data_IF_020865303887
#
_entry.id   IF_020865303887
#
_cell.length_a   1.000
_cell.length_b   1.000
_cell.length_c   1.000
_cell.angle_alpha   90.00
_cell.angle_beta   90.00
_cell.angle_gamma   90.00
#
_symmetry.space_group_name_H-M   'P 1'
#
loop_
_entity.id
_entity.type
_entity.pdbx_description
1 polymer ?
#
# COMPACT_ATOMS: atom_id res chain seq x y z
N UNK A 1 -8.53 6.94 -13.65
CA UNK A 1 -7.59 5.84 -13.53
C UNK A 1 -6.69 6.27 -12.60
N UNK A 2 -6.25 5.05 -11.55
CA UNK A 2 -5.16 5.18 -10.79
C UNK A 2 -3.80 4.31 -10.70
N UNK A 3 -2.62 4.85 -10.76
CA UNK A 3 -1.56 3.81 -9.78
C UNK A 3 -1.50 4.08 -8.41
N UNK A 4 -1.25 2.71 -7.75
CA UNK A 4 -1.02 2.88 -6.60
C UNK A 4 0.45 1.56 -6.09
N UNK A 5 1.60 2.32 -5.13
CA UNK A 5 2.90 2.00 -5.51
C UNK A 5 2.56 1.14 -3.89
N UNK A 6 2.77 0.47 -3.85
CA UNK A 6 3.25 -0.34 -2.65
C UNK A 6 4.61 -1.21 -2.44
N UNK A 7 5.17 -0.56 -1.26
CA UNK A 7 6.85 -1.42 -1.44
C UNK A 7 6.90 -1.59 0.22
N UNK A 8 7.36 -2.69 0.75
CA UNK A 8 7.83 -3.39 1.25
C UNK A 8 8.98 -3.07 2.46
N UNK A 9 8.56 -2.21 3.46
CA UNK A 9 9.58 -1.74 4.46
C UNK A 9 11.22 -2.46 4.25
N UNK A 10 11.12 -3.83 4.87
CA UNK A 10 12.07 -4.83 5.01
C UNK A 10 12.87 -4.90 3.73
N UNK A 11 12.30 -4.93 2.62
CA UNK A 11 13.43 -4.87 1.25
C UNK A 11 13.58 -4.39 0.25
N UNK A 12 12.39 -3.32 0.62
CA UNK A 12 12.49 -2.67 -0.49
C UNK A 12 11.58 -2.22 -1.89
N UNK A 13 11.38 -4.16 -1.75
CA UNK A 13 10.53 -5.32 -2.86
C UNK A 13 9.03 -4.25 -3.04
N UNK A 14 9.22 -3.04 -4.61
CA UNK A 14 8.14 -2.40 -4.80
C UNK A 14 6.95 -2.85 -5.98
N UNK A 15 5.83 -2.78 -5.90
CA UNK A 15 4.81 -3.27 -7.09
C UNK A 15 3.83 -1.98 -7.13
N UNK A 16 3.90 -1.99 -8.34
CA UNK A 16 2.97 -0.41 -8.95
C UNK A 16 1.38 -1.10 -9.30
N UNK A 17 0.37 -1.45 -8.92
CA UNK A 17 -0.67 -1.60 -9.40
C UNK A 17 -1.35 -0.87 -10.60
N UNK A 18 -2.64 -0.93 -11.41
CA UNK A 18 -2.70 0.17 -11.91
C UNK A 18 -4.19 -0.66 -12.56
N UNK A 19 -5.06 0.73 -12.61
CA UNK A 19 -6.59 0.08 -12.91
C UNK A 19 -7.33 1.49 -13.00
N UNK A 20 -8.85 0.92 -13.33
CA UNK A 20 -9.41 1.76 -12.87
C UNK A 20 -10.47 2.11 -11.27
N UNK A 21 -10.11 3.35 -11.26
CA UNK A 21 -11.46 3.90 -9.99
C UNK A 21 -12.88 3.78 -10.11
N UNK A 22 -13.42 2.95 -9.49
CA UNK A 22 -14.79 2.46 -9.37
C UNK A 22 -15.57 3.53 -8.64
N UNK A 23 -15.36 3.84 -7.04
CA UNK A 23 -15.72 4.92 -6.33
C UNK A 23 -14.84 5.68 -5.19
N UNK A 24 -14.92 6.27 -5.22
CA UNK A 24 -13.95 7.72 -3.98
C UNK A 24 -15.23 7.68 -3.29
N UNK A 25 -15.14 7.53 -1.83
CA UNK A 25 -16.14 8.05 -0.94
C UNK A 25 -15.60 8.33 0.65
N UNK A 26 -16.12 8.72 1.69
CA UNK A 26 -15.26 8.12 3.18
C UNK A 26 -15.58 6.85 3.42
N UNK A 27 -14.26 6.37 4.00
CA UNK A 27 -14.17 5.42 4.91
C UNK A 27 -15.79 5.00 5.95
N UNK A 28 -16.53 4.08 5.64
CA UNK A 28 -17.38 3.58 6.07
C UNK A 28 -16.39 2.96 7.77
N UNK A 29 -17.06 2.17 8.51
CA UNK A 29 -16.80 1.53 10.18
C UNK A 29 -15.99 0.26 9.46
N UNK A 30 -16.37 -0.05 8.47
CA UNK A 30 -15.25 -1.40 7.69
C UNK A 30 -13.76 -0.87 7.05
N UNK A 31 -13.88 0.28 6.64
CA UNK A 31 -12.88 0.64 6.31
C UNK A 31 -11.88 1.27 7.01
N UNK A 32 -12.33 1.81 8.46
CA UNK A 32 -11.22 2.21 9.49
C UNK A 32 -10.79 1.38 10.77
N UNK A 33 -12.21 0.01 10.55
CA UNK A 33 -11.55 -0.69 10.92
C UNK A 33 -10.26 -1.68 10.13
N UNK A 34 -10.07 -1.56 8.83
CA UNK A 34 -9.29 -2.57 8.45
C UNK A 34 -8.14 -1.27 8.26
N UNK A 35 -8.38 0.08 8.31
CA UNK A 35 -7.15 0.87 8.36
C UNK A 35 -6.35 0.97 9.87
N UNK A 36 -6.54 0.48 10.50
CA UNK A 36 -6.74 0.71 12.43
C UNK A 36 -5.69 -0.70 12.11
N UNK A 37 -6.05 -2.09 12.02
CA UNK A 37 -5.09 -3.36 11.31
C UNK A 37 -4.30 -3.16 10.53
N UNK A 38 -4.39 -2.31 9.69
CA UNK A 38 -3.02 -2.26 9.00
C UNK A 38 -1.87 -1.14 9.49
N UNK A 39 -2.36 -0.20 10.17
CA UNK A 39 -1.44 0.65 10.84
C UNK A 39 -0.67 -0.40 12.15
N UNK A 40 -1.53 -1.04 12.68
CA UNK A 40 -0.77 -1.95 13.96
C UNK A 40 0.01 -3.15 13.47
N UNK A 41 -0.23 -3.66 11.92
CA UNK A 41 0.73 -4.39 11.28
C UNK A 41 1.77 -3.74 11.07
N UNK A 42 1.65 -2.22 10.78
CA UNK A 42 2.86 -1.53 9.87
C UNK A 42 3.63 -0.96 11.33
N UNK A 43 3.09 -0.65 11.98
CA UNK A 43 4.05 -0.22 13.30
C UNK A 43 4.91 -1.32 13.89
N UNK A 44 4.32 -2.98 13.79
CA UNK A 44 5.13 -3.76 14.14
C UNK A 44 6.15 -3.96 13.33
N UNK A 45 6.05 -3.98 12.22
CA UNK A 45 6.99 -3.84 11.16
C UNK A 45 8.18 -3.12 11.12
N UNK A 46 7.64 -1.53 11.48
CA UNK A 46 8.89 -0.69 11.47
C UNK A 46 9.36 -0.61 12.82
N UNK A 47 8.61 -1.02 14.23
CA UNK A 47 9.55 -1.18 15.47
C UNK A 47 10.73 -2.74 15.34
N UNK A 48 10.32 -3.96 14.48
CA UNK A 48 11.02 -4.16 13.82
C UNK A 48 13.07 -4.33 13.24
N UNK A 49 12.65 -2.98 12.52
CA UNK A 49 12.66 -2.23 11.50
C UNK A 49 14.05 -0.93 12.60
N UNK A 50 13.42 -1.03 14.06
CA UNK A 50 14.45 -0.01 15.03
C UNK A 50 13.54 1.58 14.74
N UNK A 51 12.55 1.33 14.09
CA UNK A 51 11.92 2.75 14.34
C UNK A 51 10.78 2.81 15.08
N UNK A 52 10.76 4.10 15.70
CA UNK A 52 9.42 4.10 16.93
C UNK A 52 8.56 4.64 16.13
N UNK A 53 7.60 4.10 17.29
CA UNK A 53 6.57 4.76 17.23
C UNK A 53 6.14 6.42 16.80
N UNK A 54 7.17 7.13 17.99
CA UNK A 54 6.88 8.48 17.89
C UNK A 54 7.44 9.29 16.57
N UNK A 55 8.40 8.93 15.75
CA UNK A 55 8.86 8.89 14.25
C UNK A 55 7.80 8.49 13.63
N UNK A 56 6.85 8.06 14.07
CA UNK A 56 5.72 7.76 12.83
C UNK A 56 4.45 8.51 13.14
N UNK A 57 4.24 8.83 14.23
CA UNK A 57 2.71 9.60 14.78
C UNK A 57 1.98 10.36 13.96
N UNK A 58 2.91 11.12 12.80
CA UNK A 58 1.96 11.54 12.04
C UNK A 58 1.96 11.11 10.73
N UNK A 59 2.88 9.72 10.51
CA UNK A 59 2.60 8.62 9.40
C UNK A 59 1.46 8.23 9.00
N UNK A 60 0.70 8.10 10.08
CA UNK A 60 -0.53 6.87 9.81
C UNK A 60 -1.81 7.57 10.67
N UNK A 61 -2.42 8.59 10.56
CA UNK A 61 -3.60 9.21 10.75
C UNK A 61 -4.77 8.39 10.23
N UNK A 62 -6.16 8.27 11.45
CA UNK A 62 -6.88 7.46 11.22
C UNK A 62 -7.84 8.43 11.07
N UNK A 63 -7.79 9.54 11.38
CA UNK A 63 -9.08 10.38 11.02
C UNK A 63 -9.10 10.88 9.21
N UNK A 64 -10.40 11.08 9.05
CA UNK A 64 -11.39 11.46 8.11
C UNK A 64 -10.53 11.00 6.38
N UNK A 65 -10.62 9.35 6.91
CA UNK A 65 -10.25 8.36 5.79
C UNK A 65 -11.14 8.25 4.71
N UNK A 66 -10.52 8.19 3.78
CA UNK A 66 -10.79 8.35 2.51
C UNK A 66 -11.20 6.56 1.69
N UNK A 67 -11.97 6.17 1.19
CA UNK A 67 -11.68 4.32 0.63
C UNK A 67 -12.01 4.85 -0.90
N UNK A 68 -11.16 4.41 -1.79
CA UNK A 68 -11.34 4.07 -3.02
C UNK A 68 -11.00 3.08 -3.20
N UNK A 69 -12.28 2.39 -4.45
CA UNK A 69 -12.66 0.90 -4.57
C UNK A 69 -11.93 1.08 -6.06
N UNK A 70 -11.17 0.48 -6.65
CA UNK A 70 -10.74 0.20 -7.96
C UNK A 70 -10.72 -1.20 -8.51
N UNK A 71 -10.65 -1.34 -9.98
CA UNK A 71 -10.69 -2.65 -10.85
C UNK A 71 -9.55 -2.93 -10.99
N UNK A 72 -8.43 -3.90 -10.38
CA UNK A 72 -6.75 -3.58 -11.39
C UNK A 72 -6.46 -4.39 -12.43
N UNK A 73 -5.69 -3.23 -13.38
CA UNK A 73 -6.08 -4.57 -15.08
C UNK A 73 -4.40 -4.53 -15.11
N UNK A 74 -3.48 -4.02 -13.92
CA UNK A 74 -2.12 -4.09 -14.56
C UNK A 74 -1.44 -4.03 -13.67
N UNK A 75 -0.43 -5.00 -13.28
CA UNK A 75 0.97 -4.70 -11.88
C UNK A 75 2.26 -4.85 -12.65
N UNK A 76 3.33 -3.95 -12.34
CA UNK A 76 3.99 -3.62 -12.48
C UNK A 76 5.67 -3.61 -11.69
N UNK A 77 6.74 -4.21 -11.98
CA UNK A 77 7.54 -3.92 -10.97
C UNK A 77 8.21 -2.42 -10.79
N UNK A 78 8.49 -2.10 -9.55
CA UNK A 78 9.13 -0.77 -9.42
C UNK A 78 10.04 -1.17 -8.44
N UNK A 79 10.52 -2.23 -7.80
CA UNK A 79 11.94 -2.05 -6.89
C UNK A 79 13.06 -1.92 -8.40
N UNK A 80 13.93 -0.86 -7.67
CA UNK A 80 14.55 -0.52 -8.29
C UNK A 80 15.97 -1.40 -8.99
N UNK A 81 15.84 -1.63 -10.34
CA UNK A 81 16.84 -2.62 -10.85
C UNK A 81 16.60 -3.17 -12.11
N UNK A 82 16.80 -3.69 -13.10
CA UNK A 82 16.90 -3.78 -14.96
C UNK A 82 15.38 -4.09 -15.04
N UNK A 83 14.93 -4.90 -13.89
CA UNK A 83 13.39 -5.10 -14.09
C UNK A 83 11.93 -3.96 -13.60
N UNK A 84 12.54 -2.75 -13.06
CA UNK A 84 12.08 -1.53 -13.12
C UNK A 84 11.11 -1.16 -14.21
N UNK A 85 9.77 -0.91 -14.04
CA UNK A 85 8.81 -0.82 -14.88
C UNK A 85 8.23 -2.13 -16.06
N UNK A 86 8.50 -3.11 -15.48
CA UNK A 86 8.21 -4.79 -16.54
C UNK A 86 6.94 -5.05 -15.82
N UNK A 87 6.35 -5.33 -16.65
CA UNK A 87 4.91 -6.16 -16.07
C UNK A 87 5.16 -7.69 -15.17
N UNK A 88 3.91 -7.53 -14.44
CA UNK A 88 4.12 -9.10 -13.52
C UNK A 88 2.75 -9.67 -14.37
N UNK A 89 3.22 -10.85 -14.78
CA UNK A 89 3.12 -12.02 -15.78
C UNK A 89 2.23 -13.14 -14.81
N UNK A 90 1.37 -14.06 -15.05
CA UNK A 90 1.08 -15.24 -14.44
C UNK A 90 1.85 -16.17 -14.69
N UNK A 91 3.37 -16.29 -15.09
CA UNK A 91 4.32 -17.21 -15.57
C UNK A 91 5.61 -17.36 -14.30
N UNK A 92 5.07 -16.83 -13.65
CA UNK A 92 6.07 -17.34 -12.52
C UNK A 92 5.30 -17.24 -10.76
N UNK A 93 4.54 -18.55 -10.74
CA UNK A 93 4.10 -19.16 -9.46
C UNK A 93 4.51 -20.54 -9.74
#
# INVERSE_FOLDING_TARGET
MIAATFTAPADYRSYQIKGQVISVAPAGPDGEARASLYVDAMLKVMTGLGVSREQLSHTFPLAGLVCVRYRPEAVFVQTPGPKAGSAVTDSET
#
